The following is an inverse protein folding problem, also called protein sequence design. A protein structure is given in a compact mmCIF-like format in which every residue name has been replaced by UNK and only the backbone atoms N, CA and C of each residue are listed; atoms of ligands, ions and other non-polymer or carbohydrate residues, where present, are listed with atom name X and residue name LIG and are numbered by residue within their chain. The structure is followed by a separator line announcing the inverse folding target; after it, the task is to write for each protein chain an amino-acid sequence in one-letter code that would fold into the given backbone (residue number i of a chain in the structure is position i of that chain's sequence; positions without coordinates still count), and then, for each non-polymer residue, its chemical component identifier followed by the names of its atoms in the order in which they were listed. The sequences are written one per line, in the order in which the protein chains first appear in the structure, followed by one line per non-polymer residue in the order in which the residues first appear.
data_IF_475582103894
#
_entry.id   IF_475582103894
#
_cell.length_a   1.000
_cell.length_b   1.000
_cell.length_c   1.000
_cell.angle_alpha   90.00
_cell.angle_beta   90.00
_cell.angle_gamma   90.00
#
_symmetry.space_group_name_H-M   'P 1'
#
loop_
_entity.id
_entity.type
_entity.pdbx_description
1 polymer ?
#
# COMPACT_ATOMS: atom_id res chain seq x y z
N UNK A 1 27.76 7.34 -8.25
CA UNK A 1 26.47 7.20 -7.65
C UNK A 1 25.64 6.85 -9.01
N UNK A 2 24.86 5.62 -8.75
CA UNK A 2 24.14 4.61 -9.76
C UNK A 2 22.52 5.60 -9.35
N UNK A 3 22.52 6.71 -10.29
CA UNK A 3 20.95 7.51 -10.10
C UNK A 3 20.00 6.15 -9.91
N UNK A 4 19.20 6.15 -9.11
CA UNK A 4 17.84 4.81 -8.57
C UNK A 4 17.14 5.32 -9.73
N UNK A 5 17.01 4.49 -10.78
CA UNK A 5 16.11 4.74 -11.56
C UNK A 5 14.46 4.67 -11.34
N UNK A 6 13.57 5.36 -10.70
CA UNK A 6 12.57 5.68 -10.04
C UNK A 6 11.52 5.02 -11.40
N UNK A 7 10.93 4.04 -11.31
CA UNK A 7 9.74 3.42 -12.50
C UNK A 7 8.44 4.20 -12.02
N UNK A 8 7.90 5.22 -13.05
CA UNK A 8 6.13 5.69 -12.11
C UNK A 8 5.54 4.20 -12.18
N UNK A 9 4.73 3.89 -11.66
CA UNK A 9 3.72 2.90 -11.86
C UNK A 9 2.83 3.04 -11.85
N UNK A 10 1.26 3.04 -12.33
CA UNK A 10 0.08 3.66 -12.23
C UNK A 10 -1.25 2.39 -11.93
N UNK A 11 -1.98 2.44 -10.80
CA UNK A 11 -3.07 1.20 -10.16
C UNK A 11 -3.90 1.95 -9.55
N UNK A 12 -5.26 0.98 -10.31
CA UNK A 12 -6.71 1.84 -9.90
C UNK A 12 -6.89 1.91 -8.15
N UNK A 13 -7.27 2.74 -8.13
CA UNK A 13 -7.69 2.52 -6.39
C UNK A 13 -8.70 3.08 -6.23
N UNK A 14 -9.86 2.75 -5.40
CA UNK A 14 -11.04 3.33 -4.65
C UNK A 14 -10.56 4.68 -3.78
N UNK A 15 -11.53 5.93 -3.94
CA UNK A 15 -11.60 7.09 -3.56
C UNK A 15 -11.32 7.05 -1.46
N UNK A 16 -11.83 5.74 -1.35
CA UNK A 16 -11.38 5.70 0.35
C UNK A 16 -9.60 5.25 0.04
N UNK A 17 -9.19 4.27 -0.23
CA UNK A 17 -7.86 3.60 0.00
C UNK A 17 -7.19 4.69 -0.48
N UNK A 18 -7.27 5.71 -1.63
CA UNK A 18 -6.81 6.60 -1.82
C UNK A 18 -6.55 7.65 -0.34
N UNK A 19 -7.09 8.09 0.13
CA UNK A 19 -7.39 8.95 1.74
C UNK A 19 -6.83 8.34 2.61
N UNK A 20 -7.04 6.73 2.65
CA UNK A 20 -6.35 6.29 3.43
C UNK A 20 -4.67 6.18 3.11
N UNK A 21 -4.06 6.22 2.23
CA UNK A 21 -3.07 6.17 2.45
C UNK A 21 -2.17 7.68 2.51
N UNK A 22 -2.35 8.68 2.55
CA UNK A 22 -2.66 10.14 2.56
C UNK A 22 -2.31 10.29 3.96
N UNK A 23 -3.69 9.86 4.59
CA UNK A 23 -3.70 9.81 6.25
C UNK A 23 -2.63 9.07 6.70
N UNK A 24 -2.21 7.93 6.17
CA UNK A 24 -1.31 6.91 6.89
C UNK A 24 0.29 7.84 6.30
N UNK A 25 0.51 8.77 5.26
CA UNK A 25 1.17 9.63 5.17
C UNK A 25 1.57 10.69 5.97
N UNK A 26 0.64 10.97 6.59
CA UNK A 26 0.52 12.32 7.65
C UNK A 26 0.76 11.95 9.30
N UNK A 27 0.82 10.41 9.51
CA UNK A 27 1.38 9.49 10.47
C UNK A 27 2.49 10.07 11.28
N UNK A 28 3.78 10.14 10.45
CA UNK A 28 5.08 10.41 11.20
C UNK A 28 4.97 12.19 11.45
N UNK A 29 5.27 12.26 12.37
CA UNK A 29 5.58 13.90 12.79
C UNK A 29 7.03 14.53 12.14
N UNK A 30 8.22 13.64 12.39
CA UNK A 30 9.35 13.45 12.91
C UNK A 30 10.45 13.43 11.37
N UNK A 31 9.28 12.69 10.57
CA UNK A 31 9.94 12.76 8.96
C UNK A 31 8.89 12.52 8.01
N UNK A 32 9.63 12.58 6.85
CA UNK A 32 8.47 13.01 5.59
C UNK A 32 8.39 11.57 5.14
N UNK A 33 7.04 11.05 4.66
CA UNK A 33 6.60 9.90 4.53
C UNK A 33 6.21 10.07 3.30
N UNK A 34 6.42 10.02 2.20
CA UNK A 34 5.54 9.65 0.62
C UNK A 34 4.44 8.70 0.13
N UNK A 35 3.68 8.81 -0.27
CA UNK A 35 2.52 7.75 -0.41
C UNK A 35 3.66 6.46 -1.18
N UNK A 36 4.39 6.31 -1.65
CA UNK A 36 5.28 5.39 -1.98
C UNK A 36 5.93 5.14 -1.09
N UNK A 37 6.65 5.81 -0.28
CA UNK A 37 6.81 4.68 1.52
C UNK A 37 5.87 4.23 2.42
N UNK A 38 4.50 4.69 2.41
CA UNK A 38 3.40 3.83 2.87
C UNK A 38 3.21 2.50 2.24
N UNK A 39 3.47 2.32 1.10
CA UNK A 39 2.77 1.35 -0.04
C UNK A 39 4.06 0.49 0.28
N UNK A 40 5.36 0.87 0.25
CA UNK A 40 6.76 0.19 0.47
C UNK A 40 6.45 -0.41 1.43
N UNK A 41 6.38 0.15 3.00
CA UNK A 41 6.01 -0.03 4.44
C UNK A 41 5.00 -1.13 4.39
N UNK A 42 3.77 -1.03 3.41
CA UNK A 42 2.87 -2.38 3.67
C UNK A 42 2.75 -3.27 3.01
N UNK A 43 3.41 -2.98 1.80
CA UNK A 43 3.88 -4.46 0.97
C UNK A 43 5.30 -5.56 2.31
N UNK A 44 6.13 -5.01 2.49
CA UNK A 44 7.02 -5.06 4.21
C UNK A 44 6.60 -5.68 4.95
N UNK A 45 5.03 -5.23 5.45
CA UNK A 45 4.39 -5.78 6.52
C UNK A 45 3.91 -6.94 5.92
N UNK A 46 3.18 -7.02 4.57
CA UNK A 46 2.75 -8.15 4.54
C UNK A 46 3.89 -9.06 3.85
N UNK A 47 4.62 -9.34 3.35
CA UNK A 47 5.86 -10.18 3.59
C UNK A 47 5.77 -10.98 4.87
N UNK A 48 5.91 -10.30 5.82
CA UNK A 48 6.34 -10.70 7.61
C UNK A 48 4.73 -11.65 7.68
N UNK A 49 3.83 -11.54 7.70
CA UNK A 49 2.22 -12.53 7.46
C UNK A 49 2.86 -14.29 6.70
N UNK A 50 2.37 -14.65 7.29
CA UNK A 50 2.48 -15.95 7.00
C UNK A 50 1.54 -15.98 5.52
N UNK A 51 1.72 -17.45 4.96
CA UNK A 51 1.33 -17.77 3.49
C UNK A 51 -0.20 -17.82 4.19
N UNK A 52 -1.35 -18.49 4.99
CA UNK A 52 -2.77 -18.38 5.41
C UNK A 52 -3.04 -16.97 5.59
N UNK A 53 -2.33 -16.19 6.10
CA UNK A 53 -2.49 -15.05 6.34
C UNK A 53 -2.93 -13.77 5.06
N UNK A 54 -1.41 -14.20 4.30
CA UNK A 54 -1.66 -13.30 3.03
C UNK A 54 -2.60 -13.69 1.97
N UNK A 55 -3.11 -14.86 2.02
CA UNK A 55 -4.32 -15.71 1.45
C UNK A 55 -5.29 -15.04 1.87
N UNK A 56 -5.40 -14.82 2.79
CA UNK A 56 -6.92 -14.25 3.63
C UNK A 56 -6.50 -12.59 3.45
N UNK A 57 -5.99 -11.90 3.60
CA UNK A 57 -6.18 -10.51 3.49
C UNK A 57 -6.15 -9.97 1.78
N UNK A 58 -5.25 -11.24 1.14
CA UNK A 58 -6.20 -10.88 -0.57
C UNK A 58 -7.67 -10.89 -0.86
N UNK A 59 -8.21 -12.34 0.30
CA UNK A 59 -9.70 -12.46 -0.16
C UNK A 59 -10.50 -11.08 -0.09
N UNK A 60 -10.02 -10.55 1.33
CA UNK A 60 -10.71 -9.72 2.01
C UNK A 60 -10.60 -8.37 0.53
N UNK A 61 -9.87 -8.18 0.06
CA UNK A 61 -9.61 -7.14 -1.25
C UNK A 61 -9.84 -7.34 -2.52
N UNK A 62 -10.26 -8.84 -3.26
CA UNK A 62 -10.28 -8.96 -3.88
C UNK A 62 -11.89 -9.34 -4.24
N UNK A 63 -12.40 -9.93 -2.98
CA UNK A 63 -14.39 -10.51 -3.25
C UNK A 63 -15.13 -9.62 -3.31
N UNK A 64 -14.46 -7.83 -2.38
CA UNK A 64 -15.12 -6.56 -2.69
C UNK A 64 -15.36 -5.66 -4.43
N UNK A 65 -15.23 -6.65 -4.77
CA UNK A 65 -15.35 -6.36 -6.79
C UNK A 65 -17.00 -7.03 -7.56
N UNK A 66 -16.87 -7.54 -6.45
CA UNK A 66 -18.73 -7.83 -7.05
C UNK A 66 -20.02 -7.48 -6.93
N UNK A 67 -19.75 -6.15 -5.44
CA UNK A 67 -20.92 -5.43 -5.45
C UNK A 67 -21.11 -4.54 -5.70
N UNK A 68 -20.91 -3.58 -7.20
CA UNK A 68 -21.12 -2.54 -7.90
C UNK A 68 -21.89 -2.76 -9.43
#
# INVERSE_FOLDING_TARGET
MKKARFKRFNFSLTESVSEDIDAISLLPRNFKCSRSDVLKASILSFKTMSKAEQIEALKEVCVNKNND
#
